data_IF_878169065729
#
_entry.id   IF_878169065729
#
_cell.length_a   1.000
_cell.length_b   1.000
_cell.length_c   1.000
_cell.angle_alpha   90.00
_cell.angle_beta   90.00
_cell.angle_gamma   90.00
#
_symmetry.space_group_name_H-M   'P 1'
#
loop_
_entity.id
_entity.type
_entity.pdbx_description
1 polymer ?
#
# COMPACT_ATOMS: atom_id res chain seq x y z
N UNK A 1 23.35 -28.76 -2.71
CA UNK A 1 23.25 -28.88 -1.32
C UNK A 1 24.45 -29.28 -0.74
N UNK A 2 25.28 -28.10 -0.41
CA UNK A 2 26.92 -28.06 0.05
C UNK A 2 26.96 -26.91 1.18
N UNK A 3 26.08 -26.84 1.58
CA UNK A 3 26.37 -25.52 2.85
C UNK A 3 25.59 -25.29 3.86
N UNK A 4 24.93 -26.63 4.45
CA UNK A 4 24.68 -26.65 5.51
C UNK A 4 25.05 -27.88 6.51
N UNK A 5 26.24 -27.97 6.18
CA UNK A 5 27.31 -28.86 7.50
C UNK A 5 28.35 -27.86 8.48
N UNK A 6 28.59 -26.68 8.16
CA UNK A 6 28.94 -26.11 9.25
C UNK A 6 29.07 -25.17 10.47
N UNK A 7 27.50 -25.59 11.32
CA UNK A 7 27.09 -24.50 11.89
C UNK A 7 26.98 -25.36 13.31
N UNK A 8 27.41 -26.98 13.16
CA UNK A 8 26.78 -27.52 14.22
C UNK A 8 28.39 -27.86 15.26
N UNK A 9 29.59 -27.44 15.07
CA UNK A 9 30.57 -27.82 15.95
C UNK A 9 30.90 -26.57 16.51
N UNK A 10 30.59 -25.60 17.15
CA UNK A 10 30.69 -24.31 17.96
C UNK A 10 30.49 -23.83 18.94
N UNK A 11 29.67 -24.56 19.62
CA UNK A 11 28.99 -24.91 20.81
C UNK A 11 29.40 -25.15 22.10
N UNK A 12 30.37 -25.60 22.38
CA UNK A 12 31.35 -26.68 23.57
C UNK A 12 32.66 -26.20 24.03
N UNK A 13 32.38 -25.12 24.13
CA UNK A 13 33.66 -24.34 24.56
C UNK A 13 33.63 -23.09 25.29
N UNK A 14 33.05 -22.94 26.27
CA UNK A 14 32.78 -21.56 27.10
C UNK A 14 32.20 -21.71 28.66
N UNK A 15 32.22 -22.65 29.42
CA UNK A 15 31.72 -22.39 30.66
C UNK A 15 33.02 -22.56 31.63
N UNK A 16 34.30 -22.44 32.03
CA UNK A 16 34.83 -22.25 33.04
C UNK A 16 35.99 -21.24 33.09
N UNK A 17 35.20 -20.04 33.96
CA UNK A 17 36.32 -19.34 34.64
C UNK A 17 35.83 -18.01 35.33
N UNK A 18 35.33 -18.50 36.73
CA UNK A 18 34.75 -17.67 37.67
C UNK A 18 35.21 -18.46 39.00
N UNK A 19 36.17 -18.08 39.66
CA UNK A 19 36.18 -18.11 40.92
C UNK A 19 38.06 -17.89 40.79
N UNK A 20 38.23 -17.03 41.60
CA UNK A 20 39.44 -16.36 42.44
C UNK A 20 39.68 -14.76 42.39
N UNK A 21 39.72 -14.29 43.84
CA UNK A 21 40.55 -13.21 44.27
C UNK A 21 39.82 -12.50 45.16
N UNK A 22 39.55 -12.68 46.35
CA UNK A 22 39.32 -11.88 47.22
C UNK A 22 40.71 -11.34 47.62
N UNK A 23 40.70 -9.99 47.77
CA UNK A 23 42.29 -9.22 48.22
C UNK A 23 41.97 -8.02 48.94
N UNK A 24 42.16 -7.80 50.10
CA UNK A 24 41.62 -6.62 51.33
C UNK A 24 42.61 -5.26 51.21
N UNK A 25 42.88 -4.11 51.41
CA UNK A 25 43.32 -3.83 52.30
C UNK A 25 43.40 -1.89 51.89
N UNK A 26 42.92 -1.04 52.76
CA UNK A 26 43.37 -0.08 53.54
C UNK A 26 44.59 0.75 52.88
N UNK A 27 44.51 2.07 52.68
CA UNK A 27 44.74 3.48 53.73
C UNK A 27 44.78 4.56 53.58
N UNK A 28 44.23 5.69 53.75
CA UNK A 28 44.56 7.13 54.00
C UNK A 28 45.42 7.99 52.79
N UNK A 29 45.22 9.03 52.67
CA UNK A 29 45.79 10.08 52.15
C UNK A 29 45.21 11.41 51.51
N UNK A 30 44.95 11.95 52.43
CA UNK A 30 44.14 13.79 52.26
C UNK A 30 44.75 14.64 51.15
N UNK A 31 44.61 15.02 50.10
CA UNK A 31 44.97 16.50 50.10
C UNK A 31 44.29 17.15 48.66
N UNK A 32 43.20 18.11 48.76
CA UNK A 32 42.81 19.26 47.95
C UNK A 32 43.42 19.58 47.29
N UNK A 33 43.36 19.79 46.12
CA UNK A 33 43.41 21.13 45.30
C UNK A 33 42.68 21.32 44.49
N UNK A 34 41.38 22.32 43.91
CA UNK A 34 41.16 23.10 42.25
C UNK A 34 41.85 22.76 41.14
N UNK A 35 40.95 22.87 40.21
CA UNK A 35 40.51 23.64 39.10
C UNK A 35 39.86 23.14 37.40
N UNK A 36 38.65 23.77 37.54
CA UNK A 36 38.54 24.37 36.35
C UNK A 36 37.47 22.87 35.71
N UNK A 37 36.30 22.97 35.36
CA UNK A 37 35.55 22.75 34.30
C UNK A 37 35.84 22.53 33.17
N UNK A 38 35.95 21.92 32.10
CA UNK A 38 35.55 21.91 31.07
C UNK A 38 34.36 21.26 30.17
N UNK A 39 33.41 21.95 30.24
CA UNK A 39 32.33 21.35 29.17
C UNK A 39 32.79 21.21 28.21
N UNK A 40 33.03 20.06 27.80
CA UNK A 40 32.68 19.51 26.78
C UNK A 40 31.39 18.62 26.23
N UNK A 41 30.75 19.58 25.74
CA UNK A 41 29.99 18.85 24.95
C UNK A 41 30.35 18.40 24.03
N UNK A 42 29.92 17.45 24.26
CA UNK A 42 29.98 16.13 22.76
C UNK A 42 28.80 16.47 21.86
N UNK A 43 29.21 17.36 20.87
CA UNK A 43 28.27 17.02 19.58
C UNK A 43 28.21 15.97 18.97
N UNK A 44 27.08 14.80 19.51
CA UNK A 44 26.83 14.23 18.81
C UNK A 44 26.49 14.46 17.16
N UNK A 45 27.22 14.10 16.41
CA UNK A 45 27.37 13.91 15.16
C UNK A 45 25.98 12.81 14.85
N UNK A 46 25.51 12.87 13.62
CA UNK A 46 24.22 12.04 13.02
C UNK A 46 25.20 10.77 13.56
N UNK A 47 23.93 10.28 14.26
CA UNK A 47 24.64 8.19 14.56
C UNK A 47 24.84 7.63 13.46
N UNK A 48 25.67 7.42 13.03
CA UNK A 48 25.79 6.14 11.58
C UNK A 48 25.27 4.92 12.21
N UNK A 49 24.75 4.61 12.28
CA UNK A 49 24.51 2.92 12.58
C UNK A 49 23.42 2.22 13.27
N UNK A 50 22.27 3.46 13.29
CA UNK A 50 21.22 2.45 13.89
C UNK A 50 19.97 1.95 12.77
N UNK A 51 19.74 0.55 12.61
CA UNK A 51 19.34 0.26 11.57
C UNK A 51 17.85 0.18 12.44
N UNK A 52 16.64 0.61 11.85
CA UNK A 52 15.31 0.79 12.78
C UNK A 52 14.67 -1.04 11.83
N UNK A 53 13.53 -1.38 12.73
CA UNK A 53 12.98 -2.79 12.60
C UNK A 53 11.52 -2.40 12.45
N UNK A 54 11.49 -1.96 11.29
CA UNK A 54 9.77 -1.60 10.60
C UNK A 54 8.85 -3.04 10.54
N UNK A 55 7.98 -2.95 10.80
CA UNK A 55 6.71 -4.09 10.47
C UNK A 55 5.78 -3.57 9.47
N UNK A 56 5.66 -4.33 8.53
CA UNK A 56 4.96 -3.75 7.64
C UNK A 56 3.60 -5.17 7.46
N UNK A 57 2.65 -4.46 7.50
CA UNK A 57 1.14 -5.66 7.67
C UNK A 57 0.41 -5.06 6.25
N UNK A 58 0.01 -5.74 5.43
CA UNK A 58 -0.12 -5.67 3.72
C UNK A 58 -1.40 -6.57 4.00
N UNK A 59 -2.71 -6.24 2.77
CA UNK A 59 -3.67 -6.92 2.14
C UNK A 59 -2.83 -8.59 1.77
N UNK A 60 -3.59 -9.00 0.65
CA UNK A 60 -3.47 -10.30 0.08
C UNK A 60 -2.63 -10.37 -0.81
N UNK A 61 -1.38 -10.75 -0.91
CA UNK A 61 -0.18 -10.59 -2.06
C UNK A 61 -0.69 -11.94 -2.79
N UNK A 62 -1.58 -12.17 -3.62
CA UNK A 62 -2.43 -12.83 -4.39
C UNK A 62 -2.65 -11.30 -5.41
N UNK A 63 -3.20 -10.32 -4.89
CA UNK A 63 -3.42 -9.45 -5.94
C UNK A 63 -2.61 -8.03 -6.41
N UNK A 64 -2.26 -8.45 -7.71
CA UNK A 64 -1.54 -7.68 -8.41
C UNK A 64 -0.96 -5.91 -7.75
N UNK A 65 -1.61 -5.79 -7.32
CA UNK A 65 -1.26 -3.79 -7.14
C UNK A 65 -0.56 -4.54 -5.65
N UNK A 66 -0.54 -5.20 -4.76
CA UNK A 66 -0.30 -5.51 -3.62
C UNK A 66 1.24 -6.23 -4.07
N UNK A 67 1.56 -7.10 -5.06
CA UNK A 67 2.57 -7.37 -5.05
C UNK A 67 3.52 -6.30 -5.70
N UNK A 68 3.19 -5.44 -6.29
CA UNK A 68 4.40 -4.32 -6.90
C UNK A 68 4.22 -3.32 -5.91
N UNK A 69 3.38 -3.14 -4.84
CA UNK A 69 4.03 -2.91 -3.38
C UNK A 69 4.79 -3.10 -2.69
N UNK A 70 4.58 -4.73 -2.51
CA UNK A 70 6.03 -5.45 -1.94
C UNK A 70 6.87 -5.92 -2.68
N UNK A 71 7.18 -5.54 -4.12
CA UNK A 71 8.12 -5.49 -4.81
C UNK A 71 9.09 -4.47 -4.75
N UNK A 72 8.00 -3.09 -4.66
CA UNK A 72 8.98 -1.50 -3.73
C UNK A 72 9.52 -1.76 -2.70
N UNK A 73 8.70 -2.29 -1.67
CA UNK A 73 8.99 -2.21 -0.39
C UNK A 73 10.50 -3.52 -0.58
N UNK A 74 10.39 -4.61 -0.89
CA UNK A 74 11.38 -5.38 -0.74
C UNK A 74 12.98 -4.73 -1.69
N UNK A 75 12.82 -3.60 -2.51
CA UNK A 75 13.65 -2.75 -3.04
C UNK A 75 14.04 -1.75 -2.24
N UNK A 76 13.11 -1.30 -1.21
CA UNK A 76 13.32 0.24 -0.40
C UNK A 76 14.11 -0.70 0.68
N UNK A 77 13.67 -1.77 1.35
CA UNK A 77 14.59 -3.03 2.34
C UNK A 77 16.14 -2.88 1.73
N UNK A 78 16.46 -3.31 0.36
CA UNK A 78 17.91 -3.79 -0.30
C UNK A 78 18.25 -2.40 -0.36
N UNK A 79 17.90 -1.34 -0.31
CA UNK A 79 18.44 -0.04 -1.03
C UNK A 79 18.63 1.03 0.16
N UNK A 80 18.09 0.95 1.34
CA UNK A 80 18.36 1.64 2.31
C UNK A 80 19.12 0.66 3.97
N UNK A 81 19.84 1.13 3.78
CA UNK A 81 21.04 0.76 4.91
C UNK A 81 20.41 0.96 6.78
N UNK A 82 19.57 1.18 6.69
CA UNK A 82 19.04 2.25 8.06
C UNK A 82 17.56 1.39 8.10
N UNK A 83 17.40 0.85 7.21
CA UNK A 83 15.78 0.05 7.61
C UNK A 83 15.98 -1.70 7.68
N UNK A 84 14.96 -2.61 8.22
CA UNK A 84 15.07 -3.99 8.39
C UNK A 84 13.59 -4.09 7.94
N UNK A 85 12.68 -3.85 6.99
CA UNK A 85 11.11 -4.60 6.52
C UNK A 85 10.93 -6.00 6.88
N UNK A 86 9.57 -6.01 7.94
CA UNK A 86 9.43 -7.25 8.45
C UNK A 86 7.92 -7.40 8.03
N UNK A 87 7.63 -7.93 6.61
CA UNK A 87 6.57 -7.83 6.10
C UNK A 87 5.68 -8.95 6.16
N UNK A 88 4.37 -8.71 6.38
CA UNK A 88 3.47 -9.80 6.70
C UNK A 88 2.20 -9.71 5.50
N UNK A 89 2.01 -10.98 5.48
CA UNK A 89 0.89 -11.53 4.06
C UNK A 89 -0.25 -11.66 5.12
N UNK A 90 -1.55 -10.51 5.01
CA UNK A 90 -2.91 -10.76 6.21
C UNK A 90 -3.74 -11.79 5.06
N UNK A 91 -3.27 -12.04 4.17
CA UNK A 91 -4.33 -13.16 3.10
C UNK A 91 -5.67 -13.41 3.56
N UNK A 92 -6.18 -11.73 2.95
CA UNK A 92 -7.08 -11.14 3.06
C UNK A 92 -8.45 -11.34 4.79
N UNK A 93 -7.80 -11.74 5.91
CA UNK A 93 -8.16 -12.17 7.00
C UNK A 93 -7.60 -10.64 7.87
N UNK A 94 -9.29 -10.25 8.22
CA UNK A 94 -9.10 -8.92 9.38
C UNK A 94 -8.74 -9.49 10.64
N UNK A 95 -8.97 -10.70 11.07
CA UNK A 95 -8.49 -11.64 12.46
C UNK A 95 -6.60 -11.60 12.52
N UNK A 96 -7.00 -12.36 10.80
CA UNK A 96 -5.09 -12.68 10.72
C UNK A 96 -4.29 -11.20 10.98
N UNK A 97 -4.77 -9.81 10.29
CA UNK A 97 -4.05 -8.69 10.03
C UNK A 97 -3.89 -8.10 11.72
N UNK A 98 -4.99 -8.83 12.32
CA UNK A 98 -4.93 -7.75 13.71
C UNK A 98 -4.01 -8.77 14.95
N UNK A 99 -3.73 -10.05 14.57
CA UNK A 99 -2.71 -10.96 15.29
C UNK A 99 -1.12 -10.70 14.88
N UNK A 100 -1.64 -10.69 13.10
CA UNK A 100 0.03 -9.99 12.66
C UNK A 100 1.16 -8.41 13.47
N UNK A 101 0.04 -7.84 13.77
CA UNK A 101 0.25 -6.36 14.08
C UNK A 101 0.46 -6.85 15.84
N UNK A 102 -0.24 -7.28 16.38
CA UNK A 102 0.60 -7.80 18.02
C UNK A 102 1.27 -9.14 17.92
N UNK A 103 1.72 -9.73 17.13
CA UNK A 103 2.98 -10.18 16.24
C UNK A 103 3.81 -9.76 16.22
N UNK A 104 4.08 -8.29 15.55
CA UNK A 104 5.03 -7.28 15.04
C UNK A 104 5.72 -6.45 16.76
N UNK A 105 4.32 -6.19 17.22
CA UNK A 105 4.73 -5.34 18.66
C UNK A 105 5.26 -6.29 19.88
N UNK A 106 4.91 -7.77 19.73
CA UNK A 106 5.34 -8.88 20.51
C UNK A 106 7.31 -8.55 20.10
N UNK A 107 7.33 -8.60 19.21
CA UNK A 107 8.61 -8.85 18.62
C UNK A 107 9.16 -7.68 18.37
N UNK A 108 8.86 -6.56 19.19
CA UNK A 108 9.60 -5.45 19.50
C UNK A 108 10.05 -4.36 18.51
N UNK A 109 9.40 -4.71 17.62
CA UNK A 109 9.37 -3.58 16.16
C UNK A 109 9.25 -2.07 16.48
N UNK A 110 10.16 -0.98 15.75
CA UNK A 110 10.46 0.22 15.89
C UNK A 110 8.85 1.06 15.68
N UNK A 111 8.46 0.80 14.53
CA UNK A 111 7.39 0.87 13.96
C UNK A 111 6.36 0.28 12.94
N UNK A 112 5.27 0.28 12.96
CA UNK A 112 4.46 0.12 11.59
C UNK A 112 4.24 0.70 10.46
N UNK A 113 3.77 -0.04 9.06
CA UNK A 113 3.09 0.30 8.61
C UNK A 113 2.21 -0.56 7.91
N UNK A 114 0.83 0.08 7.81
CA UNK A 114 -0.37 -0.57 7.96
C UNK A 114 -0.88 -0.24 6.65
N UNK A 115 -1.08 -1.32 5.76
CA UNK A 115 -2.03 -0.92 4.67
C UNK A 115 -3.24 -2.36 4.99
N UNK A 116 -3.92 -1.19 5.51
CA UNK A 116 -5.26 -2.16 6.44
C UNK A 116 -6.15 -2.67 5.17
N UNK A 117 -7.15 -3.86 5.43
CA UNK A 117 -7.99 -4.82 4.90
C UNK A 117 -9.55 -4.48 4.84
N UNK A 118 -9.40 -3.45 5.98
CA UNK A 118 -11.14 -2.99 6.50
C UNK A 118 -11.11 -1.85 7.33
N UNK A 119 -12.27 -0.66 6.43
CA UNK A 119 -11.88 0.86 7.32
C UNK A 119 -12.23 0.45 8.82
N UNK A 120 -13.29 -0.43 9.28
CA UNK A 120 -13.92 -0.66 10.54
C UNK A 120 -13.32 -1.85 10.98
N UNK A 121 -12.99 -2.44 10.69
CA UNK A 121 -12.48 -3.61 11.25
C UNK A 121 -11.05 -4.40 11.62
N UNK A 122 -10.39 -3.35 10.97
CA UNK A 122 -8.84 -3.33 11.17
C UNK A 122 -8.26 -1.90 11.78
N UNK A 123 -9.50 -1.08 12.57
CA UNK A 123 -9.03 -0.29 13.58
C UNK A 123 -8.71 -0.38 15.11
N UNK A 124 -8.61 -1.41 15.74
CA UNK A 124 -8.10 -1.99 16.30
C UNK A 124 -6.64 -2.18 16.71
N UNK A 125 -6.06 -2.54 15.31
CA UNK A 125 -4.32 -2.57 14.72
C UNK A 125 -3.67 -1.06 15.40
N UNK A 126 -4.37 0.08 14.94
CA UNK A 126 -3.76 1.51 15.34
C UNK A 126 -4.18 1.74 17.03
N UNK A 127 -5.50 1.18 17.60
CA UNK A 127 -5.37 1.02 19.26
C UNK A 127 -4.28 0.56 19.67
N UNK A 128 -3.87 -0.87 19.19
CA UNK A 128 -2.52 -1.73 19.74
C UNK A 128 -1.44 -1.02 20.13
N UNK A 129 -1.09 -0.21 18.56
CA UNK A 129 0.04 0.42 18.26
C UNK A 129 0.06 1.53 19.01
N UNK A 130 -1.17 2.10 19.28
CA UNK A 130 -0.82 3.23 20.26
C UNK A 130 -0.78 2.79 21.83
N UNK A 131 -0.90 2.04 22.31
CA UNK A 131 -1.25 1.13 23.12
C UNK A 131 0.06 0.93 24.07
N UNK A 132 0.66 0.19 23.15
CA UNK A 132 2.23 -0.26 23.11
C UNK A 132 3.12 1.07 23.02
N UNK A 133 3.04 2.19 22.55
CA UNK A 133 3.78 3.04 22.08
C UNK A 133 4.52 3.11 21.31
N UNK A 134 4.41 2.12 20.19
CA UNK A 134 4.90 1.95 18.75
C UNK A 134 4.07 2.74 17.86
N UNK A 135 4.84 4.10 16.97
CA UNK A 135 4.33 5.05 16.03
C UNK A 135 3.76 3.82 15.12
N UNK A 136 2.52 4.05 14.32
CA UNK A 136 2.17 3.22 13.24
C UNK A 136 1.58 4.53 11.60
N UNK A 137 2.07 4.59 11.17
CA UNK A 137 1.64 5.07 9.98
C UNK A 137 0.90 4.12 8.64
N UNK A 138 -0.66 4.41 8.31
CA UNK A 138 -1.22 3.87 7.72
C UNK A 138 -1.07 4.59 6.02
N UNK A 139 -0.64 3.93 5.40
CA UNK A 139 -0.36 3.53 4.25
C UNK A 139 -1.13 3.29 2.92
N UNK A 140 -1.76 3.75 1.91
CA UNK A 140 -2.59 3.68 0.94
C UNK A 140 -4.05 3.41 1.02
N UNK A 141 -4.13 2.38 2.18
CA UNK A 141 -5.80 2.88 2.89
C UNK A 141 -5.60 2.71 4.56
N UNK A 142 -6.65 3.24 5.01
CA UNK A 142 -6.74 3.80 6.01
C UNK A 142 -8.11 3.47 7.12
N UNK A 143 -8.02 3.66 8.54
CA UNK A 143 -9.39 3.13 9.05
C UNK A 143 -9.76 4.11 9.66
N UNK A 144 -10.90 3.94 10.15
CA UNK A 144 -11.62 5.06 10.90
C UNK A 144 -11.35 5.57 11.89
N UNK A 145 -10.55 4.68 12.35
CA UNK A 145 -9.24 5.38 14.23
C UNK A 145 -8.05 5.88 13.69
N UNK A 146 -8.25 7.80 13.83
CA UNK A 146 -7.65 8.49 13.76
C UNK A 146 -6.47 9.03 14.35
N UNK A 147 -6.40 7.82 15.65
CA UNK A 147 -5.06 7.73 16.26
C UNK A 147 -3.45 7.21 15.40
N UNK A 148 -3.26 6.85 14.04
CA UNK A 148 -2.22 6.53 13.75
C UNK A 148 -1.38 8.15 13.87
N UNK A 149 0.00 7.92 13.52
CA UNK A 149 0.90 9.02 13.58
C UNK A 149 0.88 10.16 11.71
N UNK A 150 0.75 8.63 10.99
CA UNK A 150 0.53 9.48 9.54
C UNK A 150 -0.56 8.63 8.73
N UNK A 151 -0.82 9.30 7.17
CA UNK A 151 -1.29 8.73 6.58
C UNK A 151 -0.48 9.28 5.82
N UNK A 152 -0.12 7.73 4.63
CA UNK A 152 0.62 8.13 3.41
C UNK A 152 -0.26 7.50 1.94
N UNK A 153 -0.71 7.95 0.94
CA UNK A 153 -1.47 7.98 0.21
C UNK A 153 -1.95 8.42 -0.86
N UNK A 154 -2.85 8.03 -1.40
CA UNK A 154 -3.35 9.64 -2.39
C UNK A 154 -5.10 9.42 -2.27
N UNK A 155 -5.94 10.91 -2.31
CA UNK A 155 -6.84 11.13 -2.33
C UNK A 155 -7.63 10.35 -2.87
N UNK A 156 -8.24 9.24 -2.71
CA UNK A 156 -8.57 7.67 -2.97
C UNK A 156 -9.83 8.62 -3.84
N UNK A 157 -10.77 9.03 -3.42
CA UNK A 157 -12.34 9.57 -4.19
C UNK A 157 -11.98 10.55 -5.35
N UNK A 158 -10.49 10.98 -5.48
CA UNK A 158 -10.16 11.94 -6.58
C UNK A 158 -10.24 10.62 -8.01
N UNK A 159 -9.71 9.64 -7.62
CA UNK A 159 -9.53 8.62 -8.74
C UNK A 159 -10.87 8.05 -9.15
N UNK A 160 -11.84 8.09 -8.40
CA UNK A 160 -13.24 7.80 -9.14
C UNK A 160 -13.68 9.18 -9.45
N UNK A 161 -13.38 10.29 -9.34
CA UNK A 161 -13.75 11.40 -10.05
C UNK A 161 -13.18 11.39 -11.20
N UNK A 162 -11.75 10.88 -11.44
CA UNK A 162 -10.93 11.03 -12.00
C UNK A 162 -11.50 9.33 -13.38
N UNK A 163 -11.68 8.96 -13.14
CA UNK A 163 -12.47 7.58 -13.66
C UNK A 163 -13.52 7.94 -14.25
N UNK A 164 -14.56 8.78 -13.83
CA UNK A 164 -15.69 8.89 -14.16
C UNK A 164 -15.28 9.49 -15.11
N UNK A 165 -14.39 11.41 -15.23
CA UNK A 165 -14.14 11.98 -16.41
C UNK A 165 -14.01 11.14 -17.41
N UNK A 166 -13.31 10.56 -17.46
CA UNK A 166 -12.48 9.77 -18.84
C UNK A 166 -13.65 8.65 -19.21
N UNK A 167 -14.80 8.04 -18.80
CA UNK A 167 -15.43 6.94 -19.21
C UNK A 167 -16.37 8.21 -19.92
N UNK A 168 -17.08 9.44 -19.07
CA UNK A 168 -17.78 10.47 -19.67
C UNK A 168 -16.97 10.61 -20.84
N UNK A 169 -15.64 10.90 -21.27
CA UNK A 169 -15.27 11.73 -22.05
C UNK A 169 -15.47 10.64 -23.68
N UNK A 170 -15.18 8.86 -23.16
CA UNK A 170 -14.83 7.69 -23.60
C UNK A 170 -16.63 7.55 -24.57
N UNK A 171 -17.51 7.98 -23.59
CA UNK A 171 -19.13 7.52 -24.27
C UNK A 171 -19.81 8.96 -25.03
N UNK A 172 -18.79 10.01 -25.30
CA UNK A 172 -18.95 11.22 -25.72
C UNK A 172 -20.15 12.20 -24.34
N UNK A 173 -20.06 12.25 -23.12
CA UNK A 173 -21.10 12.30 -22.15
C UNK A 173 -22.48 11.57 -22.49
N UNK A 174 -22.71 10.75 -22.64
CA UNK A 174 -24.06 9.88 -22.97
C UNK A 174 -24.09 8.67 -23.11
N UNK A 175 -24.37 8.01 -22.17
CA UNK A 175 -25.31 6.11 -22.16
C UNK A 175 -25.65 5.77 -21.23
N UNK A 176 -24.97 4.61 -21.03
CA UNK A 176 -25.47 3.45 -20.17
C UNK A 176 -24.47 3.23 -19.74
N UNK A 177 -24.26 3.32 -18.28
CA UNK A 177 -23.10 3.13 -17.81
C UNK A 177 -23.34 1.65 -16.68
N UNK A 178 -22.47 1.15 -16.27
CA UNK A 178 -21.67 0.56 -15.61
C UNK A 178 -20.78 0.46 -14.43
N UNK A 179 -20.93 -0.13 -13.30
CA UNK A 179 -20.20 -0.19 -12.19
C UNK A 179 -19.88 -1.47 -11.91
N UNK A 180 -18.24 -1.73 -11.38
CA UNK A 180 -17.72 -3.04 -11.02
C UNK A 180 -17.05 -1.97 -9.95
N UNK A 181 -17.17 -3.03 -9.00
CA UNK A 181 -16.91 -2.39 -7.52
C UNK A 181 -16.26 -3.21 -6.83
N UNK A 182 -14.94 -2.78 -5.69
CA UNK A 182 -14.16 -3.84 -4.86
C UNK A 182 -15.03 -4.78 -3.92
N UNK A 183 -14.11 -4.37 -3.31
CA UNK A 183 -14.30 -5.73 -1.94
C UNK A 183 -15.55 -4.52 -1.31
N UNK A 184 -16.53 -4.83 -1.07
CA UNK A 184 -17.05 -3.72 -0.10
C UNK A 184 -17.33 -3.84 1.50
N UNK A 185 -16.78 -2.47 1.80
CA UNK A 185 -16.37 -2.08 3.19
C UNK A 185 -14.69 -1.85 2.74
N UNK A 186 -13.98 -1.96 1.73
CA UNK A 186 -12.91 -1.35 1.82
C UNK A 186 -12.78 0.12 1.29
N UNK A 187 -11.79 0.84 1.92
CA UNK A 187 -11.82 2.09 1.97
C UNK A 187 -11.77 2.16 0.29
N UNK A 188 -10.48 2.00 -0.42
CA UNK A 188 -11.35 1.88 -1.68
C UNK A 188 -12.13 2.13 -2.87
N UNK A 189 -13.32 1.16 -2.05
CA UNK A 189 -14.59 0.12 -2.50
C UNK A 189 -15.22 2.06 -2.29
N UNK A 190 -15.15 2.20 -1.11
CA UNK A 190 -16.15 3.38 -0.12
C UNK A 190 -15.80 4.57 -1.66
N UNK A 191 -14.45 5.45 -1.20
CA UNK A 191 -14.04 6.46 -2.00
C UNK A 191 -14.15 6.84 -3.20
N UNK A 192 -13.79 5.34 -4.18
CA UNK A 192 -13.96 5.08 -5.75
C UNK A 192 -15.24 5.60 -6.22
N UNK A 193 -16.17 4.85 -5.16
CA UNK A 193 -17.52 4.72 -5.18
C UNK A 193 -18.47 5.76 -5.24
N UNK A 194 -17.99 6.81 -4.22
CA UNK A 194 -18.03 8.32 -3.37
C UNK A 194 -17.59 9.48 -5.43
N UNK A 195 -16.99 9.03 -5.51
CA UNK A 195 -15.95 9.91 -6.34
C UNK A 195 -16.69 9.14 -8.00
N UNK A 196 -17.05 8.39 -8.15
CA UNK A 196 -18.21 8.40 -9.23
C UNK A 196 -19.07 8.88 -9.12
N UNK A 197 -20.13 8.49 -8.29
CA UNK A 197 -21.22 9.08 -7.78
C UNK A 197 -21.54 10.37 -7.42
N UNK A 198 -20.30 11.09 -7.44
CA UNK A 198 -20.29 12.71 -7.06
C UNK A 198 -20.39 13.09 -8.43
N UNK A 199 -19.05 12.82 -9.33
CA UNK A 199 -18.40 13.32 -10.78
C UNK A 199 -19.49 13.14 -11.45
N UNK A 200 -20.54 11.88 -11.65
CA UNK A 200 -21.69 11.25 -12.54
C UNK A 200 -22.77 12.41 -12.12
N UNK A 201 -22.85 13.41 -11.10
CA UNK A 201 -23.99 14.54 -11.53
C UNK A 201 -23.71 15.97 -12.50
N UNK A 202 -22.68 15.53 -12.77
CA UNK A 202 -21.85 16.54 -13.82
C UNK A 202 -22.34 15.83 -14.95
N UNK A 203 -23.16 15.09 -15.44
CA UNK A 203 -23.44 14.25 -16.68
C UNK A 203 -24.50 14.06 -16.70
N UNK A 204 -25.82 14.73 -17.02
CA UNK A 204 -26.82 14.29 -16.68
C UNK A 204 -27.76 13.10 -17.75
N UNK A 205 -27.21 13.01 -18.62
CA UNK A 205 -27.33 12.37 -19.93
C UNK A 205 -26.43 10.96 -19.90
N UNK A 206 -25.88 10.36 -18.60
CA UNK A 206 -25.01 9.44 -18.27
C UNK A 206 -26.24 8.52 -17.47
N UNK A 207 -26.69 7.51 -17.64
CA UNK A 207 -27.48 6.80 -16.95
C UNK A 207 -26.57 5.54 -16.07
N UNK A 208 -26.60 5.33 -14.94
CA UNK A 208 -25.65 4.49 -13.88
C UNK A 208 -26.95 3.07 -14.10
N UNK A 209 -26.86 2.38 -14.44
CA UNK A 209 -27.70 1.18 -14.79
C UNK A 209 -27.87 0.50 -13.81
N UNK A 210 -26.89 -0.16 -13.36
CA UNK A 210 -26.32 -1.56 -12.48
C UNK A 210 -24.83 -0.91 -11.89
N UNK A 211 -24.84 -1.38 -10.70
CA UNK A 211 -23.18 -1.77 -9.80
C UNK A 211 -23.52 -3.35 -9.02
N UNK A 212 -22.55 -3.66 -9.33
CA UNK A 212 -22.39 -4.80 -8.56
C UNK A 212 -20.44 -5.25 -8.12
N UNK A 213 -20.00 -5.92 -7.04
CA UNK A 213 -19.20 -5.79 -6.29
C UNK A 213 -18.25 -7.29 -7.24
N UNK A 214 -17.36 -6.71 -7.70
CA UNK A 214 -16.01 -7.77 -8.57
C UNK A 214 -15.06 -8.37 -7.61
N UNK A 215 -14.91 -7.49 -5.90
CA UNK A 215 -14.25 -8.09 -5.00
C UNK A 215 -12.85 -7.55 -5.61
N UNK A 216 -12.38 -7.29 -6.04
CA UNK A 216 -11.09 -6.77 -7.03
C UNK A 216 -10.71 -7.58 -7.78
N UNK A 217 -10.94 -9.42 -8.07
CA UNK A 217 -10.93 -10.23 -8.94
C UNK A 217 -11.26 -9.88 -10.29
N UNK A 218 -10.11 -10.33 -10.83
CA UNK A 218 -10.39 -10.41 -12.70
C UNK A 218 -11.64 -11.51 -12.96
N UNK A 219 -11.52 -12.46 -12.15
CA UNK A 219 -12.58 -13.82 -12.54
C UNK A 219 -14.20 -13.49 -12.10
N UNK A 220 -13.81 -12.77 -10.87
CA UNK A 220 -15.47 -12.30 -10.41
C UNK A 220 -15.89 -11.24 -11.38
N UNK A 221 -15.11 -10.24 -11.33
CA UNK A 221 -15.89 -8.99 -12.59
C UNK A 221 -15.91 -9.79 -14.05
N UNK A 222 -15.20 -11.00 -14.95
CA UNK A 222 -15.68 -11.37 -15.89
C UNK A 222 -16.74 -12.23 -15.60
N UNK A 223 -17.07 -12.59 -14.94
CA UNK A 223 -18.85 -13.42 -14.21
C UNK A 223 -19.49 -12.04 -13.78
N UNK A 224 -19.43 -11.65 -13.57
CA UNK A 224 -20.18 -10.15 -13.56
C UNK A 224 -20.57 -9.83 -14.88
N UNK A 225 -20.14 -9.26 -15.70
CA UNK A 225 -20.19 -8.77 -16.94
C UNK A 225 -20.65 -9.94 -17.99
N UNK A 226 -20.53 -11.28 -17.94
CA UNK A 226 -21.02 -12.12 -18.95
C UNK A 226 -22.59 -12.09 -18.54
N UNK A 227 -22.70 -12.10 -17.09
CA UNK A 227 -24.15 -11.90 -16.53
C UNK A 227 -24.71 -10.59 -17.16
N UNK A 228 -23.98 -9.38 -17.25
CA UNK A 228 -24.62 -8.35 -17.81
C UNK A 228 -24.97 -8.16 -19.50
N UNK A 229 -23.75 -9.01 -19.64
CA UNK A 229 -23.84 -9.28 -21.37
C UNK A 229 -24.84 -9.99 -21.70
N UNK A 230 -25.86 -11.00 -21.21
CA UNK A 230 -26.77 -11.66 -21.56
C UNK A 230 -28.26 -11.19 -20.71
N UNK A 231 -28.15 -10.45 -20.10
CA UNK A 231 -29.51 -9.84 -19.39
C UNK A 231 -29.63 -8.03 -20.04
N UNK A 232 -28.42 -7.71 -21.01
CA UNK A 232 -28.59 -6.57 -21.70
C UNK A 232 -28.20 -6.59 -23.02
N UNK A 233 -28.92 -6.41 -24.21
CA UNK A 233 -28.79 -6.86 -25.70
C UNK A 233 -27.60 -5.56 -26.08
N UNK A 234 -27.16 -5.76 -27.46
CA UNK A 234 -26.55 -4.87 -27.95
C UNK A 234 -26.86 -3.42 -27.92
N UNK A 235 -26.18 -2.60 -27.57
CA UNK A 235 -26.37 -0.93 -27.39
C UNK A 235 -27.68 -0.39 -26.03
N UNK A 236 -27.20 -1.68 -25.25
CA UNK A 236 -27.65 -1.31 -23.51
C UNK A 236 -26.64 -1.17 -22.61
N UNK A 237 -25.23 -1.64 -22.79
CA UNK A 237 -24.26 -1.27 -22.16
C UNK A 237 -23.48 -0.08 -23.12
N UNK A 238 -22.77 0.97 -22.92
CA UNK A 238 -22.12 1.58 -23.53
C UNK A 238 -20.74 1.59 -22.66
N UNK A 239 -20.84 1.89 -21.14
CA UNK A 239 -19.23 1.76 -20.75
C UNK A 239 -19.58 0.85 -19.76
N UNK A 240 -18.65 0.65 -18.78
CA UNK A 240 -18.31 -0.17 -17.35
C UNK A 240 -17.08 0.59 -17.33
N UNK A 241 -17.23 1.47 -15.87
CA UNK A 241 -16.38 1.53 -14.82
C UNK A 241 -15.61 0.46 -13.77
N UNK A 242 -14.67 0.41 -13.45
CA UNK A 242 -14.25 -0.49 -12.74
C UNK A 242 -13.66 -0.65 -11.50
N UNK A 243 -13.68 -0.60 -10.07
CA UNK A 243 -12.97 0.00 -9.13
C UNK A 243 -11.41 -0.08 -9.22
N UNK A 244 -10.58 -1.15 -10.08
CA UNK A 244 -9.75 -1.55 -10.08
C UNK A 244 -9.60 -1.85 -11.75
N UNK A 245 -7.99 -2.32 -12.40
CA UNK A 245 -7.45 -2.67 -13.77
C UNK A 245 -7.91 -4.56 -13.64
N UNK A 246 -7.88 -4.98 -12.40
CA UNK A 246 -7.55 -6.52 -12.53
C UNK A 246 -9.19 -6.64 -12.74
N UNK A 247 -10.39 -6.01 -12.95
CA UNK A 247 -11.41 -5.76 -12.91
C UNK A 247 -12.06 -5.40 -14.11
N UNK A 248 -11.40 -4.20 -14.58
CA UNK A 248 -11.85 -3.34 -15.76
C UNK A 248 -11.24 -4.77 -17.08
N UNK A 249 -10.00 -5.43 -16.46
CA UNK A 249 -9.25 -6.78 -17.38
C UNK A 249 -10.50 -7.97 -17.57
N UNK A 250 -10.94 -8.24 -16.73
CA UNK A 250 -12.11 -9.11 -16.71
C UNK A 250 -13.55 -8.80 -17.60
N UNK A 251 -13.74 -7.34 -17.20
CA UNK A 251 -14.92 -6.84 -17.84
C UNK A 251 -14.47 -6.77 -19.70
N UNK A 252 -13.26 -6.47 -19.63
CA UNK A 252 -12.79 -6.52 -21.15
C UNK A 252 -12.24 -8.11 -21.99
N UNK A 253 -12.05 -8.99 -21.20
CA UNK A 253 -12.45 -10.04 -21.75
C UNK A 253 -13.59 -10.77 -21.94
N UNK A 254 -14.69 -10.41 -20.80
CA UNK A 254 -15.79 -10.69 -20.92
C UNK A 254 -16.53 -10.06 -22.40
N UNK A 255 -16.47 -9.10 -22.63
CA UNK A 255 -16.90 -8.44 -23.87
C UNK A 255 -16.24 -8.61 -24.71
N UNK A 256 -14.63 -8.80 -25.03
CA UNK A 256 -14.45 -9.62 -26.22
C UNK A 256 -14.95 -11.12 -26.70
N UNK A 257 -15.04 -11.80 -25.81
CA UNK A 257 -15.36 -13.47 -25.25
C UNK A 257 -16.71 -12.88 -26.49
N UNK A 258 -17.46 -12.03 -26.09
CA UNK A 258 -19.46 -11.63 -26.07
C UNK A 258 -19.02 -11.23 -27.73
N UNK A 259 -17.92 -10.80 -28.28
CA UNK A 259 -17.40 -9.81 -29.58
C UNK A 259 -18.17 -8.53 -29.29
N UNK A 260 -18.68 -8.02 -28.17
CA UNK A 260 -19.27 -6.74 -27.73
C UNK A 260 -18.01 -5.32 -27.56
N UNK A 261 -16.97 -5.28 -28.48
CA UNK A 261 -15.46 -4.54 -28.80
C UNK A 261 -16.30 -3.41 -28.29
N UNK A 262 -17.43 -2.75 -28.66
CA UNK A 262 -18.10 -1.35 -28.83
C UNK A 262 -18.04 -0.81 -27.40
N UNK A 263 -18.10 -1.62 -26.13
CA UNK A 263 -18.30 -0.87 -24.98
C UNK A 263 -16.73 -0.80 -24.50
N UNK A 264 -16.98 0.47 -23.69
CA UNK A 264 -15.77 1.43 -23.09
C UNK A 264 -15.60 1.38 -22.06
N UNK A 265 -14.41 0.67 -21.32
CA UNK A 265 -13.95 -0.09 -20.15
C UNK A 265 -12.55 1.33 -19.61
N UNK A 266 -12.89 1.45 -18.47
CA UNK A 266 -12.11 2.28 -17.64
C UNK A 266 -11.39 1.54 -16.35
N UNK A 267 -10.66 1.56 -15.77
CA UNK A 267 -9.93 0.75 -14.23
C UNK A 267 -9.42 1.88 -13.94
N UNK A 268 -8.58 1.60 -12.74
CA UNK A 268 -7.58 2.02 -11.74
C UNK A 268 -6.80 1.42 -11.20
N UNK A 269 -5.95 1.92 -11.35
CA UNK A 269 -4.60 1.23 -10.87
C UNK A 269 -2.81 1.86 -11.42
N UNK A 270 -2.80 1.93 -12.75
CA UNK A 270 -2.20 1.23 -14.07
C UNK A 270 -1.53 -0.17 -13.80
N UNK A 271 -1.85 -0.91 -13.43
CA UNK A 271 -1.52 -2.14 -14.11
C UNK A 271 -1.02 -2.43 -15.45
N UNK A 272 0.49 -2.74 -15.37
CA UNK A 272 1.35 -3.30 -16.83
C UNK A 272 -0.05 -3.57 -17.85
N UNK A 273 -1.11 -4.51 -17.63
CA UNK A 273 -1.96 -5.24 -18.68
C UNK A 273 -2.70 -4.81 -19.20
N UNK A 274 -3.10 -3.51 -17.71
CA UNK A 274 -4.10 -2.60 -18.52
C UNK A 274 -3.50 -1.33 -19.48
N UNK A 275 -2.33 -0.94 -19.41
CA UNK A 275 -1.68 0.02 -19.62
C UNK A 275 -1.55 -0.23 -20.90
N UNK A 276 -0.85 -1.67 -21.28
CA UNK A 276 -1.37 -2.29 -22.42
C UNK A 276 -2.59 -2.51 -23.32
N UNK A 277 -3.69 -2.45 -22.68
CA UNK A 277 -4.46 -2.53 -23.18
C UNK A 277 -5.17 -1.36 -24.10
N UNK A 278 -4.91 -0.21 -23.05
CA UNK A 278 -5.02 1.10 -23.18
C UNK A 278 -4.26 1.57 -24.51
N UNK A 279 -2.92 1.23 -24.52
CA UNK A 279 -2.24 1.15 -25.91
C UNK A 279 -2.72 0.65 -27.20
N UNK A 280 -3.28 -0.76 -26.48
CA UNK A 280 -4.02 -1.20 -27.94
C UNK A 280 -5.34 -0.95 -28.43
N UNK A 281 -5.76 0.48 -27.39
CA UNK A 281 -6.86 0.63 -27.91
C UNK A 281 -7.96 -0.05 -27.89
N UNK A 282 -7.92 -1.15 -26.54
CA UNK A 282 -9.11 -2.00 -26.28
C UNK A 282 -9.80 -1.72 -24.65
N UNK A 283 -8.57 -0.97 -24.02
CA UNK A 283 -9.38 0.01 -23.06
C UNK A 283 -9.86 1.51 -23.09
N UNK A 284 -9.95 2.41 -22.99
CA UNK A 284 -10.69 3.41 -23.07
C UNK A 284 -9.27 4.07 -22.45
N UNK A 285 -9.04 3.88 -20.82
CA UNK A 285 -8.43 4.80 -19.92
C UNK A 285 -8.01 3.94 -18.55
N UNK A 286 -7.00 4.06 -17.65
CA UNK A 286 -6.93 3.80 -16.43
C UNK A 286 -6.72 5.28 -15.88
N UNK A 287 -6.69 4.96 -14.84
CA UNK A 287 -6.90 6.16 -13.56
C UNK A 287 -5.14 5.27 -12.64
N UNK A 288 -3.87 6.04 -12.87
CA UNK A 288 -2.78 5.29 -12.58
C UNK A 288 -2.23 5.85 -10.88
N UNK A 289 -2.24 5.53 -10.50
CA UNK A 289 -1.58 4.75 -8.91
C UNK A 289 -0.34 4.16 -8.77
N UNK A 290 0.37 5.31 -8.27
CA UNK A 290 1.74 5.15 -8.42
C UNK A 290 2.48 4.64 -6.82
N UNK A 291 2.26 3.02 -6.54
CA UNK A 291 2.38 2.79 -4.96
C UNK A 291 3.94 2.76 -4.92
N UNK A 292 4.42 2.70 -5.61
CA UNK A 292 6.40 2.84 -5.86
C UNK A 292 6.52 3.79 -4.56
N UNK A 293 5.71 5.37 -5.12
CA UNK A 293 6.45 6.40 -4.69
C UNK A 293 5.45 6.74 -2.97
N UNK A 294 4.44 6.10 -2.56
CA UNK A 294 3.42 5.97 -1.59
C UNK A 294 4.41 4.84 -0.60
N UNK A 295 4.90 3.98 -0.94
CA UNK A 295 5.82 2.89 -0.53
C UNK A 295 7.05 3.84 0.19
N UNK A 296 7.56 4.70 -0.34
CA UNK A 296 8.56 5.38 -0.56
C UNK A 296 8.28 6.27 0.48
N UNK A 297 7.37 7.05 0.78
CA UNK A 297 6.83 7.97 1.20
C UNK A 297 6.72 8.01 2.61
N UNK A 298 5.84 6.22 3.11
CA UNK A 298 5.43 5.73 4.28
C UNK A 298 7.08 5.23 4.88
N UNK A 299 7.69 4.87 4.11
CA UNK A 299 9.18 4.32 5.00
C UNK A 299 10.20 5.46 5.28
N UNK A 300 10.22 6.69 4.56
CA UNK A 300 10.94 7.78 5.08
C UNK A 300 10.02 8.53 5.83
N UNK A 301 8.99 8.58 6.22
CA UNK A 301 8.16 9.37 7.40
C UNK A 301 8.01 8.53 8.34
N UNK A 302 8.29 7.25 8.46
CA UNK A 302 8.42 6.43 9.63
C UNK A 302 9.83 6.76 9.90
N UNK A 303 10.64 6.58 9.07
CA UNK A 303 11.90 6.85 9.48
C UNK A 303 12.65 8.19 10.54
N UNK A 304 11.71 9.25 9.69
CA UNK A 304 11.44 10.68 10.00
C UNK A 304 11.19 11.13 11.54
N UNK A 305 10.40 9.55 11.88
CA UNK A 305 9.14 9.83 12.98
C UNK A 305 10.05 9.42 14.24
N UNK A 306 10.90 8.17 13.72
CA UNK A 306 11.87 6.84 14.70
C UNK A 306 13.32 7.95 15.13
N UNK A 307 13.34 8.96 13.90
CA UNK A 307 14.56 9.94 14.19
C UNK A 307 14.08 11.16 15.19
N UNK A 308 12.74 10.98 15.96
CA UNK A 308 12.40 11.99 16.50
C UNK A 308 11.49 13.42 16.08
N UNK A 309 11.63 13.22 14.77
CA UNK A 309 10.36 14.46 14.25
C UNK A 309 9.19 14.16 14.60
N UNK A 310 8.27 15.26 14.27
CA UNK A 310 6.98 15.74 14.32
C UNK A 310 6.46 15.02 13.21
N UNK A 311 5.63 14.12 13.46
CA UNK A 311 5.11 13.28 12.23
C UNK A 311 4.19 14.23 11.39
N UNK A 312 3.81 14.06 9.92
CA UNK A 312 2.65 15.21 9.37
C UNK A 312 1.48 14.68 9.78
N UNK A 313 0.39 14.84 9.42
CA UNK A 313 -0.91 13.99 9.80
C UNK A 313 -1.30 13.46 8.55
N UNK A 314 -1.02 13.70 7.55
CA UNK A 314 -0.91 13.31 5.81
C UNK A 314 -0.23 13.65 5.04
N UNK A 315 0.35 12.69 4.06
CA UNK A 315 1.26 13.01 3.06
C UNK A 315 0.58 12.42 1.41
N UNK A 316 0.05 12.88 0.49
CA UNK A 316 -0.68 12.84 -0.26
C UNK A 316 0.20 12.90 -1.85
N UNK A 317 0.00 11.50 -2.52
CA UNK A 317 0.81 11.25 -3.71
C UNK A 317 -0.83 11.70 -4.65
N UNK A 318 -0.30 11.89 -6.02
CA UNK A 318 -1.20 12.29 -6.81
C UNK A 318 -1.46 10.81 -7.93
N UNK A 319 -2.78 10.95 -8.05
CA UNK A 319 -3.38 9.57 -9.45
C UNK A 319 -3.03 10.58 -10.73
N UNK A 320 -2.76 9.94 -11.59
CA UNK A 320 -2.66 10.08 -13.43
C UNK A 320 -3.47 9.89 -14.03
N UNK A 321 -4.50 10.26 -14.88
CA UNK A 321 -5.29 9.87 -15.61
C UNK A 321 -4.27 9.51 -17.12
N UNK A 322 -4.62 8.20 -17.67
CA UNK A 322 -3.70 7.77 -18.52
C UNK A 322 -5.04 7.26 -19.75
N UNK A 323 -5.41 8.01 -20.71
CA UNK A 323 -5.92 7.46 -22.16
C UNK A 323 -5.30 7.28 -23.56
N UNK A 324 -4.05 7.97 -23.47
CA UNK A 324 -3.25 7.73 -24.63
C UNK A 324 -2.58 6.96 -24.38
N UNK A 325 -1.84 6.06 -26.00
CA UNK A 325 -1.32 5.41 -26.10
C UNK A 325 0.51 5.85 -25.25
N UNK A 326 0.80 7.43 -25.77
CA UNK A 326 2.05 7.76 -25.45
C UNK A 326 1.88 7.69 -23.67
N UNK A 327 1.13 8.53 -22.90
CA UNK A 327 0.87 8.57 -21.29
C UNK A 327 1.01 7.25 -21.48
N UNK A 328 0.37 6.09 -21.52
CA UNK A 328 0.55 4.57 -21.05
C UNK A 328 2.10 4.21 -20.99
N UNK A 329 2.69 4.40 -22.06
CA UNK A 329 3.84 4.02 -22.60
C UNK A 329 5.20 4.45 -21.43
N UNK A 330 4.43 5.94 -21.32
CA UNK A 330 5.61 6.24 -19.93
C UNK A 330 5.58 5.72 -18.61
N UNK A 331 4.48 5.23 -18.15
CA UNK A 331 4.31 4.62 -17.16
C UNK A 331 4.79 3.14 -17.73
N UNK A 332 4.39 2.53 -18.70
CA UNK A 332 5.02 1.24 -19.04
C UNK A 332 6.85 0.84 -18.67
N UNK A 333 7.77 2.31 -19.33
CA UNK A 333 9.11 2.81 -19.15
C UNK A 333 9.38 2.95 -17.16
N UNK A 334 8.63 3.92 -16.72
CA UNK A 334 8.67 3.94 -15.37
C UNK A 334 9.10 2.71 -14.47
N UNK A 335 7.63 1.93 -15.08
CA UNK A 335 7.51 0.51 -13.96
C UNK A 335 8.86 -0.76 -14.21
N UNK A 336 9.13 -0.72 -15.75
CA UNK A 336 10.30 -1.46 -16.14
C UNK A 336 11.53 -0.77 -15.83
N UNK A 337 11.50 0.20 -15.09
CA UNK A 337 13.15 1.08 -14.87
C UNK A 337 14.22 1.21 -15.92
N UNK A 338 13.28 1.75 -17.12
CA UNK A 338 14.23 2.42 -18.23
C UNK A 338 13.82 3.61 -18.44
#
# INVERSE_FOLDING_TARGET
>A
MKKRLLSLLLCAAMVMAMLAGCGNSKDSGNDSVDDKGTDSKSEDGPDSGKVYKIGVSTQAWKYEFIKNMVNALNKLDDDMDQVELVMVDSEDSVEKQLSDVDTMIAQGVDGILLNCLSFEGSSSAVEACKNAGIPLVEFISYTENEDYATFVGTDVKSSGIMAMDLIADAIDEKGKLFEIQGVIGHTAQINRGAGIAEELKNYPDIELVESQSGEFSKDKAMAVTEAWLAKYPAGEIDAIVAHNDQMALGALNACQAANRTEIKIVGIDGDAEALQAVMDGKMAATVVDYCEEECKLAVEEMVSILDGNAPKKEILADYVPVSTKEEAQKFMDLRSGN
#
